data_IF_177163495669
#
_entry.id   IF_177163495669
#
_cell.length_a   1.000
_cell.length_b   1.000
_cell.length_c   1.000
_cell.angle_alpha   90.00
_cell.angle_beta   90.00
_cell.angle_gamma   90.00
#
_symmetry.space_group_name_H-M   'P 1'
#
loop_
_entity.id
_entity.type
_entity.pdbx_description
1 polymer ?
#
# COMPACT_ATOMS: atom_id res chain seq x y z
N UNK A 1 2.74 4.72 2.51
CA UNK A 1 3.00 5.88 1.35
C UNK A 1 2.84 5.02 -0.04
N UNK A 2 2.46 5.88 -1.17
CA UNK A 2 1.79 5.21 -2.26
C UNK A 2 2.00 6.26 -3.13
N UNK A 3 2.10 5.66 -4.54
CA UNK A 3 1.98 6.70 -5.74
C UNK A 3 0.67 6.10 -6.20
N UNK A 4 0.18 5.54 -6.31
CA UNK A 4 -1.47 4.84 -7.01
C UNK A 4 -2.23 4.65 -6.16
N UNK A 5 -3.99 4.88 -5.51
CA UNK A 5 -4.65 4.17 -4.71
C UNK A 5 -5.57 3.50 -5.25
N UNK A 6 -5.99 2.21 -5.09
CA UNK A 6 -7.02 1.46 -5.56
C UNK A 6 -8.08 1.97 -4.81
N UNK A 7 -9.07 1.51 -5.27
CA UNK A 7 -10.75 1.38 -4.93
C UNK A 7 -10.96 0.25 -4.29
N UNK A 8 -10.52 -0.86 -3.99
CA UNK A 8 -9.95 -1.79 -3.06
C UNK A 8 -9.32 -2.03 -2.13
N UNK A 9 -9.20 -2.73 -1.26
CA UNK A 9 -8.84 -3.26 -0.34
C UNK A 9 -8.44 -4.89 -0.05
N UNK A 10 -7.03 -5.34 -0.61
CA UNK A 10 -6.51 -6.46 -0.38
C UNK A 10 -6.07 -6.97 0.65
N UNK A 11 -7.23 -7.64 1.16
CA UNK A 11 -6.51 -8.22 2.27
C UNK A 11 -5.61 -9.52 2.54
N UNK A 12 -4.31 -10.04 3.14
CA UNK A 12 -3.58 -11.32 2.62
C UNK A 12 -4.67 -12.60 3.07
N UNK A 13 -4.36 -13.29 2.16
CA UNK A 13 -5.08 -14.89 1.78
C UNK A 13 -4.38 -16.05 2.79
N UNK A 14 -2.55 -15.65 3.77
CA UNK A 14 -1.78 -16.45 3.72
C UNK A 14 -2.49 -16.54 5.75
N UNK A 15 -3.25 -15.26 6.12
CA UNK A 15 -3.18 -14.92 7.39
C UNK A 15 -3.93 -16.11 8.01
N UNK A 16 -3.92 -16.38 9.01
CA UNK A 16 -5.09 -17.12 9.67
C UNK A 16 -6.46 -16.28 9.54
N UNK A 17 -6.16 -15.15 10.12
CA UNK A 17 -7.47 -14.03 9.86
C UNK A 17 -7.16 -13.03 9.04
N UNK A 18 -8.12 -12.85 8.02
CA UNK A 18 -7.47 -11.67 7.23
C UNK A 18 -7.34 -10.57 7.83
N UNK A 19 -6.14 -9.93 8.23
CA UNK A 19 -5.85 -8.62 8.76
C UNK A 19 -5.10 -7.94 7.21
N UNK A 20 -6.16 -6.70 7.25
CA UNK A 20 -5.70 -5.32 7.21
C UNK A 20 -4.35 -4.92 7.48
N UNK A 21 -3.26 -4.99 7.07
CA UNK A 21 -2.55 -5.12 8.06
C UNK A 21 -1.90 -3.40 8.11
N UNK A 22 -1.63 -3.21 9.62
CA UNK A 22 -1.87 -1.38 10.15
C UNK A 22 -0.57 -1.50 9.91
N UNK A 23 0.82 -1.12 9.13
CA UNK A 23 1.71 -1.24 9.38
C UNK A 23 2.07 0.45 10.40
N UNK A 24 2.03 0.53 12.06
CA UNK A 24 2.52 1.85 12.90
C UNK A 24 4.12 1.80 13.05
N UNK A 25 4.31 2.78 12.02
CA UNK A 25 5.66 3.85 12.04
C UNK A 25 5.14 5.37 12.13
N UNK A 26 4.75 5.87 13.45
CA UNK A 26 4.30 6.97 13.97
C UNK A 26 2.70 7.44 14.12
N UNK A 27 2.08 7.00 12.19
CA UNK A 27 1.10 7.15 12.08
C UNK A 27 -0.22 6.30 11.67
N UNK A 28 0.36 5.06 11.42
CA UNK A 28 -0.14 3.82 10.97
C UNK A 28 -0.63 4.20 9.76
N UNK A 29 -0.08 2.82 8.30
CA UNK A 29 0.00 3.27 7.03
C UNK A 29 -1.16 2.42 7.35
N UNK A 30 -2.14 2.26 5.93
CA UNK A 30 -2.91 1.57 5.29
C UNK A 30 -1.83 0.76 4.20
N UNK A 31 -1.97 -0.80 4.16
CA UNK A 31 -1.31 -1.61 3.46
C UNK A 31 -2.78 -1.96 2.34
N UNK A 32 -2.41 -2.49 1.75
CA UNK A 32 -3.62 -3.61 0.47
C UNK A 32 -3.98 -2.40 -0.30
N UNK A 33 -3.97 -1.32 0.02
CA UNK A 33 -4.79 -0.23 -1.08
C UNK A 33 -4.19 0.55 -2.12
N UNK A 34 -2.30 0.59 -2.64
CA UNK A 34 -1.97 1.14 -3.20
C UNK A 34 -0.62 0.62 -3.77
N UNK A 35 -0.24 1.51 -4.24
CA UNK A 35 1.10 1.30 -5.23
C UNK A 35 2.34 1.67 -4.52
N UNK A 36 3.68 1.35 -4.69
CA UNK A 36 4.49 1.94 -4.04
C UNK A 36 6.00 1.65 -5.71
N UNK A 37 6.86 2.58 -5.69
CA UNK A 37 7.88 2.36 -6.97
C UNK A 37 9.35 2.55 -6.42
N UNK A 38 9.78 1.53 -6.58
CA UNK A 38 11.13 1.45 -6.62
C UNK A 38 12.37 1.33 -7.97
N UNK A 39 13.28 2.83 -7.38
CA UNK A 39 13.92 2.61 -8.58
C UNK A 39 15.32 2.29 -8.48
N UNK A 40 15.73 1.78 -9.87
CA UNK A 40 16.97 0.77 -9.82
C UNK A 40 18.55 1.92 -10.18
N UNK A 41 19.57 1.63 -9.86
CA UNK A 41 20.50 2.97 -9.85
C UNK A 41 20.49 2.45 -11.79
N UNK A 42 20.99 1.17 -12.39
CA UNK A 42 20.59 0.78 -13.85
C UNK A 42 19.74 1.70 -14.47
N UNK A 43 18.62 2.20 -13.79
CA UNK A 43 17.36 3.13 -14.51
C UNK A 43 16.05 2.10 -14.74
N UNK A 44 16.37 0.68 -14.28
CA UNK A 44 14.77 -0.16 -13.97
C UNK A 44 13.92 0.66 -13.04
N UNK A 45 12.61 0.57 -13.48
CA UNK A 45 11.75 1.02 -12.37
C UNK A 45 10.71 -0.16 -12.02
N UNK A 46 10.56 -0.48 -10.80
CA UNK A 46 9.64 -1.47 -10.19
C UNK A 46 8.43 -0.93 -9.45
N UNK A 47 7.40 -1.07 -10.02
CA UNK A 47 5.63 -1.21 -9.03
C UNK A 47 5.55 -2.36 -8.73
N UNK A 48 4.76 -1.99 -7.37
CA UNK A 48 4.49 -3.30 -6.54
C UNK A 48 3.62 -2.83 -5.43
N UNK A 49 2.87 -3.59 -4.95
CA UNK A 49 1.57 -3.03 -4.26
C UNK A 49 2.10 -2.95 -3.05
N UNK A 50 1.81 -2.23 -1.66
CA UNK A 50 2.59 -1.60 -1.17
C UNK A 50 2.02 -2.83 0.22
N UNK A 51 1.10 -3.86 0.31
CA UNK A 51 1.49 -4.81 0.70
C UNK A 51 2.08 -5.91 0.63
N UNK A 52 3.01 -5.58 -0.68
CA UNK A 52 4.16 -6.32 -0.53
C UNK A 52 5.62 -6.27 0.87
N UNK A 53 5.54 -5.60 1.84
CA UNK A 53 6.10 -5.22 2.73
C UNK A 53 5.41 -6.17 3.63
N UNK A 54 4.03 -6.48 4.13
CA UNK A 54 3.66 -7.67 5.18
C UNK A 54 3.91 -9.05 4.42
N UNK A 55 4.07 -9.00 3.14
CA UNK A 55 4.50 -10.30 2.37
C UNK A 55 6.26 -10.99 2.90
N UNK A 56 6.72 -9.73 2.65
CA UNK A 56 8.22 -9.99 3.04
C UNK A 56 8.27 -10.43 4.49
N UNK A 57 7.90 -9.87 5.07
CA UNK A 57 8.18 -9.25 6.70
C UNK A 57 7.52 -9.97 7.18
N UNK A 58 6.22 -11.20 7.04
CA UNK A 58 5.32 -11.65 8.33
C UNK A 58 5.73 -13.46 7.44
N UNK A 59 5.71 -13.46 5.71
CA UNK A 59 5.69 -14.57 4.64
C UNK A 59 6.56 -14.76 4.78
N UNK A 60 7.64 -14.49 4.40
CA UNK A 60 8.84 -14.36 4.61
C UNK A 60 9.03 -14.60 2.75
N UNK A 61 7.93 -13.91 1.90
CA UNK A 61 8.57 -14.00 0.20
C UNK A 61 9.65 -13.27 0.01
N UNK A 62 9.90 -13.72 -0.87
CA UNK A 62 11.52 -13.05 -1.01
C UNK A 62 11.26 -12.62 -2.86
N UNK A 63 11.00 -11.43 -2.94
CA UNK A 63 11.07 -10.99 -4.47
C UNK A 63 11.82 -10.79 -5.25
N UNK A 64 11.68 -11.12 -6.58
CA UNK A 64 12.74 -11.46 -7.53
C UNK A 64 14.41 -10.34 -6.96
N UNK A 65 15.35 -10.96 -7.98
CA UNK A 65 16.71 -10.40 -6.66
C UNK A 65 16.72 -9.00 -7.25
N UNK A 66 16.22 -8.70 -8.93
CA UNK A 66 16.72 -7.59 -9.25
C UNK A 66 15.60 -6.14 -8.68
N UNK A 67 14.10 -6.87 -8.02
CA UNK A 67 13.85 -5.67 -7.03
C UNK A 67 14.58 -5.77 -5.70
N UNK A 68 15.11 -6.67 -5.62
CA UNK A 68 15.56 -6.47 -3.89
C UNK A 68 17.07 -5.55 -4.02
N UNK A 69 17.87 -5.49 -5.21
CA UNK A 69 19.08 -4.78 -5.14
C UNK A 69 18.57 -2.98 -5.73
N UNK A 70 17.27 -3.26 -6.01
CA UNK A 70 16.59 -1.97 -6.79
C UNK A 70 16.38 -0.93 -5.02
N UNK A 71 15.96 -1.81 -4.13
CA UNK A 71 15.65 -1.63 -3.21
C UNK A 71 16.71 -0.74 -2.02
N UNK A 72 18.08 -1.98 -2.22
CA UNK A 72 19.09 -1.92 -1.59
C UNK A 72 19.95 -0.72 -2.12
N UNK A 73 20.38 -0.61 -3.26
CA UNK A 73 20.86 0.51 -3.82
C UNK A 73 20.67 1.70 -4.99
N UNK A 74 19.12 1.75 -4.78
CA UNK A 74 18.41 2.92 -5.42
C UNK A 74 18.25 3.77 -4.73
N UNK A 75 17.67 4.98 -5.01
CA UNK A 75 17.34 5.99 -4.31
C UNK A 75 16.42 5.52 -3.47
N UNK A 76 16.65 6.55 -2.09
CA UNK A 76 16.21 5.65 -0.77
C UNK A 76 14.71 7.03 -0.94
N UNK A 77 13.46 6.05 -0.57
CA UNK A 77 12.42 7.36 -0.95
C UNK A 77 12.49 8.71 -0.03
N UNK A 78 11.63 9.38 0.04
CA UNK A 78 11.73 10.91 0.14
C UNK A 78 13.28 11.70 0.20
N UNK A 79 13.99 10.72 -0.53
CA UNK A 79 15.64 12.06 -1.03
C UNK A 79 14.99 12.94 -2.45
N UNK A 80 15.76 13.61 -2.45
CA UNK A 80 15.60 14.61 -3.74
C UNK A 80 15.79 13.93 -5.14
N UNK A 81 16.50 12.99 -4.95
CA UNK A 81 16.53 12.27 -6.40
C UNK A 81 15.09 11.05 -6.47
N UNK A 82 14.77 9.92 -5.37
CA UNK A 82 13.43 10.07 -5.73
C UNK A 82 12.40 10.60 -5.80
N UNK A 83 12.41 12.53 -5.25
CA UNK A 83 11.72 12.89 -6.13
C UNK A 83 11.40 13.55 -7.37
N UNK A 84 12.61 13.47 -7.85
CA UNK A 84 12.22 13.84 -9.12
C UNK A 84 12.12 13.09 -10.16
N UNK A 85 12.84 11.87 -10.02
CA UNK A 85 12.31 10.56 -10.56
C UNK A 85 10.96 10.57 -10.47
N UNK A 86 9.72 10.17 -9.52
CA UNK A 86 8.59 10.72 -9.35
C UNK A 86 8.00 11.88 -10.44
N UNK A 87 8.57 12.74 -10.27
CA UNK A 87 8.24 14.21 -10.76
C UNK A 87 8.47 14.03 -12.57
N UNK A 88 9.70 13.04 -12.64
CA UNK A 88 9.54 12.74 -14.42
C UNK A 88 8.54 11.89 -14.72
N UNK A 89 8.21 10.98 -14.36
CA UNK A 89 7.02 10.31 -14.61
C UNK A 89 5.57 10.64 -14.16
N UNK A 90 5.45 11.88 -13.77
CA UNK A 90 3.99 12.60 -13.48
C UNK A 90 3.37 11.99 -12.42
N UNK A 91 4.40 11.17 -11.55
CA UNK A 91 3.76 10.59 -10.05
C UNK A 91 4.18 11.44 -8.97
N UNK A 92 2.66 11.47 -8.17
CA UNK A 92 2.75 12.25 -7.21
C UNK A 92 2.77 11.26 -5.48
N UNK A 93 4.15 11.27 -4.84
CA UNK A 93 3.73 10.92 -3.54
C UNK A 93 2.67 11.27 -2.64
N UNK A 94 1.86 10.39 -2.08
CA UNK A 94 0.67 10.81 -1.05
C UNK A 94 1.11 9.45 -0.05
N UNK A 95 0.58 10.30 1.11
CA UNK A 95 0.30 9.43 2.36
C UNK A 95 -0.99 8.49 2.37
N UNK A 96 -0.81 7.22 2.92
CA UNK A 96 -2.31 6.57 2.72
C UNK A 96 -2.29 5.89 4.42
N UNK A 97 -2.55 7.13 5.02
CA UNK A 97 -2.85 6.97 6.38
C UNK A 97 -4.13 6.19 6.60
N UNK A 98 -3.74 5.48 7.67
CA UNK A 98 -5.57 4.80 8.44
C UNK A 98 -6.24 6.11 9.07
N UNK A 99 -7.34 5.67 8.33
CA UNK A 99 -7.86 6.94 8.96
C UNK A 99 -8.92 7.03 10.50
N UNK A 100 -8.98 8.03 10.89
CA UNK A 100 -9.50 7.95 12.60
C UNK A 100 -10.88 6.83 12.21
N UNK A 101 -10.81 6.03 13.11
CA UNK A 101 -11.63 5.53 13.42
C UNK A 101 -12.11 4.02 12.69
N UNK A 102 -10.80 3.96 12.18
CA UNK A 102 -10.22 2.13 11.91
C UNK A 102 -10.95 2.20 10.17
N UNK A 103 -10.91 0.61 9.80
CA UNK A 103 -11.75 0.31 8.77
C UNK A 103 -12.84 -0.41 9.52
N UNK A 104 -14.02 0.33 9.42
CA UNK A 104 -14.89 -0.46 10.18
C UNK A 104 -15.87 -1.18 9.23
N UNK A 105 -15.90 -2.52 9.41
CA UNK A 105 -16.90 -3.18 8.20
C UNK A 105 -18.37 -2.64 7.95
N UNK A 106 -18.77 -2.33 7.04
CA UNK A 106 -19.81 -2.00 6.79
C UNK A 106 -20.94 -2.62 5.28
N UNK A 107 -21.94 -3.20 4.89
CA UNK A 107 -23.11 -3.93 4.33
C UNK A 107 -23.48 -2.40 3.49
N UNK A 108 -23.79 -2.77 1.80
CA UNK A 108 -24.39 -1.67 1.01
C UNK A 108 -25.44 -2.10 1.17
N UNK A 109 -26.76 -1.84 1.75
CA UNK A 109 -27.84 -1.75 1.62
C UNK A 109 -28.65 -1.19 0.89
N UNK A 110 -29.83 -2.00 -0.52
CA UNK A 110 -31.16 -0.95 -0.98
C UNK A 110 -31.90 -0.74 0.28
N UNK A 111 -32.13 0.38 -0.02
CA UNK A 111 -33.38 0.83 0.83
C UNK A 111 -34.24 1.58 -0.65
N UNK A 112 -35.93 1.44 0.15
CA UNK A 112 -36.78 2.47 -0.67
C UNK A 112 -36.34 3.43 -0.91
N UNK A 113 -35.59 4.13 -0.05
CA UNK A 113 -34.62 5.38 -0.31
C UNK A 113 -33.10 5.32 -1.07
N UNK A 114 -32.94 4.44 -1.74
CA UNK A 114 -31.39 3.96 -2.68
C UNK A 114 -30.80 3.08 -2.03
N UNK A 115 -29.05 3.04 -1.86
CA UNK A 115 -27.95 1.94 -1.83
C UNK A 115 -28.08 3.14 -0.48
N UNK A 116 -27.74 2.61 0.97
CA UNK A 116 -27.20 2.81 1.80
C UNK A 116 -25.83 2.10 2.43
N UNK A 117 -25.02 2.81 3.44
CA UNK A 117 -23.79 2.23 3.96
C UNK A 117 -24.43 1.41 5.66
N UNK A 118 -24.88 0.81 5.70
CA UNK A 118 -24.88 0.53 7.20
C UNK A 118 -23.32 -0.38 7.68
N UNK A 119 -23.11 0.05 9.02
CA UNK A 119 -21.93 -0.31 10.07
C UNK A 119 -21.88 -1.70 10.46
N UNK A 120 -21.32 -2.18 10.70
CA UNK A 120 -21.80 -4.09 10.95
C UNK A 120 -20.97 -3.62 12.30
N UNK A 121 -21.74 -3.97 13.49
CA UNK A 121 -21.50 -4.12 14.84
C UNK A 121 -20.91 -5.43 14.87
N UNK A 122 -19.51 -5.59 15.65
CA UNK A 122 -18.68 -6.97 15.60
C UNK A 122 -19.45 -8.03 17.18
#
# INVERSE_FOLDING_TARGET
>A
MIVNSTRGLHDCELCARPENTFFKRDAGLLLGSGEIRVFSPEGDVFAAPNLIYHYVNDHKYRPPLQFIRAVAEGPVPFSDEYSRLLDAMGLIWRENPLREGGLRPFKLVQTADGIKKVFVDE
#
